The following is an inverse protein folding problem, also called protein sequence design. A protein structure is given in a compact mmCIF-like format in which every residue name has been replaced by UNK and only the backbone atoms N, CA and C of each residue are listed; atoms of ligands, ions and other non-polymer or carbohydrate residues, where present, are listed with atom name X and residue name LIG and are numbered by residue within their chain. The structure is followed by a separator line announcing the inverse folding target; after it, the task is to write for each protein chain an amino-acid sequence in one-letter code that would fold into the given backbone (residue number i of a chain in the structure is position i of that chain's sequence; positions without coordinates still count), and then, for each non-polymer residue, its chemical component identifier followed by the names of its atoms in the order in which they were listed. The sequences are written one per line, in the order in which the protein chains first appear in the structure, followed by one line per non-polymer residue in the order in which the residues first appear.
data_IF_600190482015
#
_entry.id   IF_600190482015
#
_cell.length_a   1.000
_cell.length_b   1.000
_cell.length_c   1.000
_cell.angle_alpha   90.00
_cell.angle_beta   90.00
_cell.angle_gamma   90.00
#
_symmetry.space_group_name_H-M   'P 1'
#
loop_
_entity.id
_entity.type
_entity.pdbx_description
1 polymer ?
#
# COMPACT_ATOMS: atom_id res chain seq x y z
N UNK A 1 2.01 1.60 9.93
CA UNK A 1 2.20 2.92 9.09
C UNK A 1 1.70 4.17 9.50
N UNK A 2 2.43 4.92 9.21
CA UNK A 2 2.58 6.71 9.02
C UNK A 2 1.49 7.42 8.10
N UNK A 3 1.57 7.93 8.04
CA UNK A 3 1.20 9.02 6.77
C UNK A 3 1.99 8.49 5.51
N UNK A 4 3.27 9.08 6.20
CA UNK A 4 4.40 8.80 5.05
C UNK A 4 4.73 7.18 4.37
N UNK A 5 4.31 6.30 4.99
CA UNK A 5 4.96 5.06 4.56
C UNK A 5 4.44 4.41 5.63
N UNK A 6 5.22 2.61 4.90
CA UNK A 6 4.60 1.47 5.30
C UNK A 6 5.88 0.88 6.08
N UNK A 7 5.73 1.16 7.71
CA UNK A 7 6.88 0.19 8.17
C UNK A 7 8.41 1.26 7.83
N UNK A 8 9.32 0.66 7.45
CA UNK A 8 11.04 1.22 7.01
C UNK A 8 10.45 2.13 5.95
N UNK A 9 9.82 1.70 4.74
CA UNK A 9 9.30 2.22 3.24
C UNK A 9 8.74 3.45 3.42
N UNK A 10 9.50 4.25 3.37
CA UNK A 10 8.81 5.96 3.01
C UNK A 10 8.93 6.06 1.34
N UNK A 11 7.40 6.89 1.25
CA UNK A 11 7.28 7.68 0.12
C UNK A 11 8.37 8.45 0.06
N UNK A 12 9.35 9.00 -0.71
CA UNK A 12 10.15 10.14 -1.48
C UNK A 12 11.60 9.23 -1.04
N UNK A 13 11.76 8.40 0.13
CA UNK A 13 12.75 7.24 -0.20
C UNK A 13 13.59 6.64 -1.00
N UNK A 14 14.82 6.41 -0.66
CA UNK A 14 15.80 5.61 -1.38
C UNK A 14 15.65 4.16 -1.52
N UNK A 15 15.10 3.81 -3.09
CA UNK A 15 14.71 2.25 -3.22
C UNK A 15 15.82 1.15 -3.10
N UNK A 16 17.13 1.33 -3.37
CA UNK A 16 18.37 0.44 -3.26
C UNK A 16 18.60 0.86 -1.78
N UNK A 17 18.72 1.60 -0.84
CA UNK A 17 18.80 2.17 0.53
C UNK A 17 17.94 1.05 1.17
N UNK A 18 16.68 1.24 1.06
CA UNK A 18 15.53 0.79 1.77
C UNK A 18 15.40 -1.02 1.69
N UNK A 19 15.52 -1.35 0.20
CA UNK A 19 15.63 -2.65 0.22
C UNK A 19 16.77 -3.40 0.85
N UNK A 20 18.11 -2.94 1.17
CA UNK A 20 18.87 -3.27 1.94
C UNK A 20 18.85 -3.21 3.00
N UNK A 21 17.74 -2.51 3.58
CA UNK A 21 17.61 -2.43 5.02
C UNK A 21 16.50 -3.56 5.36
N UNK A 22 15.79 -4.56 4.18
CA UNK A 22 14.33 -4.96 4.55
C UNK A 22 15.03 -6.58 4.87
N UNK A 23 14.64 -7.36 5.03
CA UNK A 23 14.33 -8.66 5.49
C UNK A 23 15.25 -9.51 3.61
N UNK A 24 16.19 -10.32 3.74
CA UNK A 24 16.40 -11.07 2.80
C UNK A 24 15.06 -12.16 2.01
N UNK A 25 14.34 -12.09 2.58
CA UNK A 25 12.65 -12.71 1.97
C UNK A 25 12.44 -11.72 1.32
N UNK A 26 12.54 -10.45 1.13
CA UNK A 26 12.20 -9.20 -0.06
C UNK A 26 12.92 -10.02 -1.55
N UNK A 27 11.84 -9.51 -2.32
CA UNK A 27 12.22 -9.83 -3.77
C UNK A 27 12.14 -8.60 -4.46
N UNK A 28 13.03 -8.78 -5.68
CA UNK A 28 13.50 -7.98 -6.50
C UNK A 28 13.51 -8.64 -7.64
N UNK A 29 12.65 -8.72 -8.95
CA UNK A 29 13.24 -9.23 -10.10
C UNK A 29 13.53 -8.02 -11.04
N UNK A 30 14.95 -8.96 -11.92
CA UNK A 30 15.84 -7.75 -13.07
C UNK A 30 14.79 -7.25 -13.80
N UNK A 31 13.71 -7.91 -14.23
CA UNK A 31 12.84 -7.46 -15.61
C UNK A 31 11.61 -6.53 -15.14
N UNK A 32 11.48 -6.30 -13.33
CA UNK A 32 10.70 -5.33 -12.31
C UNK A 32 11.56 -4.71 -11.50
N UNK A 33 12.86 -4.15 -12.13
CA UNK A 33 13.39 -3.68 -11.32
C UNK A 33 13.38 -2.56 -10.11
N UNK A 34 12.57 -1.64 -10.67
CA UNK A 34 11.85 -0.59 -9.78
C UNK A 34 10.92 -1.26 -8.46
N UNK A 35 10.29 -2.62 -8.65
CA UNK A 35 9.24 -3.13 -7.80
C UNK A 35 10.24 -3.47 -6.79
N UNK A 36 9.66 -3.74 -5.44
CA UNK A 36 10.30 -5.11 -4.41
C UNK A 36 8.99 -5.46 -3.65
N UNK A 37 8.84 -7.00 -3.86
CA UNK A 37 7.68 -7.54 -2.83
C UNK A 37 8.19 -8.56 -1.67
N UNK A 38 7.34 -8.72 -0.92
CA UNK A 38 7.67 -9.87 -0.14
C UNK A 38 6.21 -10.45 0.25
N UNK A 39 5.83 -11.92 0.84
CA UNK A 39 4.77 -12.31 1.38
C UNK A 39 5.21 -12.82 2.66
N UNK A 40 3.91 -12.70 3.51
CA UNK A 40 4.03 -12.92 5.03
C UNK A 40 4.15 -14.63 5.21
N UNK A 41 4.72 -14.67 5.73
CA UNK A 41 5.55 -16.47 6.03
C UNK A 41 3.82 -17.29 6.00
N UNK A 42 2.89 -16.58 7.11
CA UNK A 42 1.63 -17.72 6.57
C UNK A 42 1.06 -17.55 5.72
N UNK A 43 1.31 -16.33 4.32
CA UNK A 43 0.40 -15.91 3.78
C UNK A 43 -0.53 -15.02 3.42
N UNK A 44 -0.74 -14.47 4.77
CA UNK A 44 -2.13 -13.72 5.00
C UNK A 44 -1.80 -12.48 4.67
N UNK A 45 -1.12 -11.71 4.26
CA UNK A 45 -0.93 -10.70 3.23
C UNK A 45 0.03 -10.81 2.38
N UNK A 46 0.53 -10.01 1.64
CA UNK A 46 1.39 -9.90 1.11
C UNK A 46 1.85 -8.21 0.76
N UNK A 47 2.85 -7.69 0.70
CA UNK A 47 3.19 -5.80 0.57
C UNK A 47 4.27 -5.99 -1.03
N UNK A 48 4.28 -4.81 -1.22
CA UNK A 48 4.77 -4.19 -2.17
C UNK A 48 5.41 -2.98 -2.10
N UNK A 49 6.24 -2.11 -2.65
CA UNK A 49 6.67 -1.24 -3.06
C UNK A 49 7.72 -1.00 -4.07
N UNK A 50 7.37 0.63 -4.56
CA UNK A 50 7.79 0.85 -6.31
C UNK A 50 8.79 2.44 -6.12
N UNK A 51 9.83 2.15 -7.07
CA UNK A 51 10.41 3.78 -7.10
C UNK A 51 9.33 4.31 -8.63
N UNK A 52 9.22 5.60 -8.80
CA UNK A 52 8.37 6.02 -9.86
C UNK A 52 8.79 5.88 -11.41
N UNK A 53 9.94 5.22 -11.53
CA UNK A 53 10.66 4.72 -13.10
C UNK A 53 11.20 4.18 -12.49
N UNK A 54 11.84 3.15 -14.12
CA UNK A 54 13.08 2.29 -13.85
C UNK A 54 14.77 2.97 -13.45
N UNK A 55 14.72 4.34 -13.22
CA UNK A 55 15.72 4.82 -13.39
C UNK A 55 16.47 4.60 -11.54
N UNK A 56 17.68 3.83 -11.34
CA UNK A 56 17.89 3.68 -10.10
C UNK A 56 17.92 4.75 -8.65
N UNK A 57 18.35 6.05 -9.42
CA UNK A 57 18.12 7.57 -8.76
C UNK A 57 16.19 8.03 -8.24
N UNK A 58 15.60 6.84 -8.73
CA UNK A 58 13.84 7.51 -9.14
C UNK A 58 13.48 7.03 -7.33
N UNK A 59 12.64 8.09 -6.82
CA UNK A 59 12.27 8.36 -5.39
C UNK A 59 11.48 6.40 -4.88
N UNK A 60 11.16 6.30 -3.83
CA UNK A 60 9.98 5.41 -3.89
C UNK A 60 8.66 5.92 -4.42
N UNK A 61 8.08 6.06 -4.86
CA UNK A 61 6.57 6.08 -4.52
C UNK A 61 5.61 5.92 -4.21
N UNK A 62 5.48 4.47 -3.90
CA UNK A 62 4.29 3.77 -3.61
C UNK A 62 4.83 2.84 -2.30
N UNK A 63 4.24 2.67 -1.47
CA UNK A 63 3.88 1.52 -0.32
C UNK A 63 2.63 0.66 -0.43
N UNK A 64 2.54 -0.68 -0.07
CA UNK A 64 1.42 -1.18 -0.24
C UNK A 64 1.23 -2.39 0.34
N UNK A 65 0.08 -2.78 1.27
CA UNK A 65 0.00 -4.36 1.44
C UNK A 65 -1.42 -4.49 1.18
N UNK A 66 -2.02 -5.79 0.46
CA UNK A 66 -2.88 -6.30 0.33
C UNK A 66 -3.07 -7.71 0.38
N UNK A 67 -4.28 -8.04 0.75
CA UNK A 67 -4.95 -9.50 1.18
C UNK A 67 -5.70 -10.01 0.80
N UNK A 68 -5.29 -11.15 -0.02
CA UNK A 68 -6.58 -11.98 -0.55
C UNK A 68 -7.70 -12.82 -0.21
N UNK A 69 -8.62 -12.62 -0.80
CA UNK A 69 -10.32 -13.02 -0.14
C UNK A 69 -10.21 -14.31 0.41
N UNK A 70 -11.23 -14.52 1.48
CA UNK A 70 -11.47 -13.84 2.15
C UNK A 70 -10.40 -13.58 3.32
N UNK A 71 -10.34 -11.91 3.64
CA UNK A 71 -9.89 -10.65 4.17
C UNK A 71 -9.86 -11.17 5.77
N UNK A 72 -8.77 -11.33 6.10
CA UNK A 72 -8.70 -11.72 7.52
C UNK A 72 -8.21 -10.70 8.55
N UNK A 73 -9.44 -10.14 9.42
CA UNK A 73 -9.05 -8.63 9.68
C UNK A 73 -7.71 -8.64 11.23
N UNK A 74 -7.39 -7.43 11.09
CA UNK A 74 -5.62 -7.78 12.46
C UNK A 74 -4.70 -7.87 11.47
N UNK A 75 -4.80 -8.15 10.10
CA UNK A 75 -3.35 -8.64 9.46
C UNK A 75 -2.42 -7.73 9.01
N UNK A 76 -1.11 -7.42 8.71
CA UNK A 76 -0.58 -6.53 7.84
C UNK A 76 -0.79 -5.20 8.83
N UNK A 77 0.20 -4.31 7.94
CA UNK A 77 0.52 -2.70 8.89
C UNK A 77 -1.17 -2.53 8.81
N UNK A 78 -0.77 -1.63 10.09
CA UNK A 78 -1.68 -0.26 10.97
C UNK A 78 -1.21 0.90 10.81
N UNK A 79 -2.67 2.06 10.45
CA UNK A 79 -1.86 3.33 11.41
C UNK A 79 -1.99 3.13 13.24
N UNK A 80 -1.54 4.25 13.33
CA UNK A 80 -1.96 4.60 14.60
C UNK A 80 -3.18 4.40 15.62
N UNK A 81 -4.52 4.63 14.64
CA UNK A 81 -5.61 4.10 14.87
C UNK A 81 -6.35 2.67 14.85
N UNK A 82 -5.24 1.97 14.45
CA UNK A 82 -5.56 0.66 14.04
C UNK A 82 -6.24 0.37 12.90
N UNK A 83 -6.36 1.06 12.00
CA UNK A 83 -6.65 0.68 10.44
C UNK A 83 -5.88 0.23 9.69
N UNK A 84 -6.55 -0.53 9.02
CA UNK A 84 -5.51 -1.10 7.75
C UNK A 84 -6.42 -2.22 7.10
N UNK A 85 -5.43 -3.16 6.71
CA UNK A 85 -6.70 -4.64 5.86
C UNK A 85 -7.48 -4.75 6.81
N UNK A 86 -8.46 -5.32 6.24
CA UNK A 86 -10.10 -5.50 7.37
C UNK A 86 -10.33 -4.96 7.29
N UNK A 87 -10.42 -2.95 7.55
CA UNK A 87 -11.50 -1.97 8.44
C UNK A 87 -12.19 -2.16 6.83
N UNK A 88 -13.29 -1.44 8.13
CA UNK A 88 -14.36 -0.79 7.15
C UNK A 88 -14.39 0.54 6.33
N UNK A 89 -15.42 0.94 5.68
CA UNK A 89 -15.72 2.37 5.58
C UNK A 89 -16.08 3.29 6.35
N UNK A 90 -17.08 2.40 7.31
CA UNK A 90 -17.67 3.38 8.44
C UNK A 90 -16.21 3.47 9.62
N UNK A 91 -15.30 2.61 9.89
CA UNK A 91 -14.24 2.71 10.51
C UNK A 91 -13.06 3.49 10.16
N UNK A 92 -13.01 3.72 9.18
CA UNK A 92 -12.36 4.39 8.18
C UNK A 92 -12.57 5.80 8.33
N UNK A 93 -13.82 6.56 7.82
CA UNK A 93 -14.63 7.36 8.58
C UNK A 93 -14.97 8.11 9.80
N UNK A 94 -14.70 7.11 10.86
CA UNK A 94 -15.05 7.54 11.96
C UNK A 94 -13.61 8.16 12.35
N UNK A 95 -12.80 8.16 12.02
CA UNK A 95 -11.42 8.55 12.25
C UNK A 95 -10.99 9.39 11.43
N UNK A 96 -11.05 9.36 10.35
CA UNK A 96 -10.61 10.04 9.04
C UNK A 96 -12.27 10.68 8.16
N UNK A 97 -12.79 11.79 8.93
CA UNK A 97 -14.18 12.06 8.53
C UNK A 97 -14.30 12.77 7.45
N UNK A 98 -12.86 12.95 6.47
CA UNK A 98 -12.65 14.03 5.54
C UNK A 98 -12.14 13.19 4.26
N UNK A 99 -12.30 11.98 4.78
CA UNK A 99 -11.87 10.73 3.91
C UNK A 99 -12.60 10.63 2.35
N UNK A 100 -12.29 10.75 1.19
CA UNK A 100 -12.79 10.90 0.00
C UNK A 100 -12.58 9.84 -0.90
N UNK A 101 -13.89 9.36 -1.63
CA UNK A 101 -14.47 7.90 -2.30
C UNK A 101 -13.99 8.25 -3.35
N UNK A 102 -13.36 7.02 -4.01
CA UNK A 102 -12.89 6.76 -5.25
C UNK A 102 -13.33 5.42 -6.06
N UNK A 103 -13.20 5.72 -7.50
CA UNK A 103 -13.30 4.07 -8.05
C UNK A 103 -12.00 3.70 -8.41
N UNK A 104 -11.48 2.13 -8.32
CA UNK A 104 -10.54 1.86 -9.00
C UNK A 104 -10.55 1.64 -10.41
N UNK A 105 -9.15 1.93 -10.91
CA UNK A 105 -9.50 2.61 -12.04
C UNK A 105 -9.16 1.09 -13.29
N UNK A 106 -9.46 -0.20 -12.50
CA UNK A 106 -10.07 -0.94 -13.09
C UNK A 106 -10.62 -1.89 -12.40
N UNK A 107 -11.59 -2.97 -12.51
CA UNK A 107 -12.68 -3.76 -12.03
C UNK A 107 -13.92 -2.61 -11.69
N UNK A 108 -14.52 -3.41 -10.45
CA UNK A 108 -16.15 -2.74 -9.87
C UNK A 108 -15.06 -2.32 -8.47
N UNK A 109 -14.01 -2.33 -7.78
CA UNK A 109 -13.37 -1.88 -6.23
C UNK A 109 -13.75 -0.46 -6.29
N UNK A 110 -13.95 -0.57 -5.53
CA UNK A 110 -13.75 1.08 -4.64
C UNK A 110 -12.36 1.60 -3.88
N UNK A 111 -11.95 2.59 -3.35
CA UNK A 111 -11.11 2.94 -2.49
C UNK A 111 -11.65 4.69 -1.47
N UNK A 112 -11.38 4.72 -0.39
CA UNK A 112 -11.22 5.82 0.32
C UNK A 112 -9.84 6.35 0.39
N UNK A 113 -9.61 7.39 0.28
CA UNK A 113 -8.02 8.27 0.37
C UNK A 113 -8.33 9.02 1.33
N UNK A 114 -7.14 9.26 1.98
CA UNK A 114 -7.23 9.94 3.45
C UNK A 114 -5.32 10.81 3.03
N UNK A 115 -5.57 12.05 3.40
CA UNK A 115 -4.40 12.92 2.59
C UNK A 115 -3.72 12.92 4.26
N UNK A 116 -1.91 12.73 3.77
CA UNK A 116 -0.76 12.61 4.57
C UNK A 116 -0.43 14.11 4.21
N UNK A 117 1.02 14.47 4.47
CA UNK A 117 1.81 15.36 4.50
C UNK A 117 2.72 15.05 2.97
N UNK A 118 2.04 15.24 2.12
CA UNK A 118 3.12 15.11 0.54
C UNK A 118 2.06 13.87 0.21
N UNK A 119 1.52 12.89 0.78
CA UNK A 119 1.46 11.74 0.34
C UNK A 119 -0.28 11.28 0.52
N UNK A 120 -0.84 10.18 0.07
CA UNK A 120 -2.45 9.85 0.28
C UNK A 120 -2.27 8.17 0.91
N UNK A 121 -3.02 8.09 1.91
CA UNK A 121 -3.46 6.74 2.09
C UNK A 121 -4.61 6.33 1.42
N UNK A 122 -4.74 5.55 0.56
CA UNK A 122 -5.45 4.63 -0.08
C UNK A 122 -5.70 3.24 0.99
N UNK A 123 -7.48 3.12 1.38
CA UNK A 123 -7.87 1.81 1.73
C UNK A 123 -8.52 1.28 0.55
N UNK A 124 -8.50 0.32 0.28
CA UNK A 124 -8.80 -0.37 -1.31
C UNK A 124 -10.36 -1.49 -1.02
N UNK A 125 -11.10 -1.46 -1.49
CA UNK A 125 -12.14 -2.57 -1.08
C UNK A 125 -12.78 -2.93 -2.77
N UNK A 126 -11.92 -4.16 -2.79
CA UNK A 126 -12.40 -4.86 -3.98
C UNK A 126 -13.47 -6.20 -3.87
N UNK A 127 -13.54 -6.08 -2.41
CA UNK A 127 -14.84 -7.39 -2.17
C UNK A 127 -15.67 -6.84 -1.14
N UNK A 128 -16.97 -6.54 -1.14
CA UNK A 128 -17.58 -5.80 0.08
C UNK A 128 -17.59 -4.87 0.98
N UNK A 129 -17.73 -4.69 2.12
CA UNK A 129 -17.10 -3.68 2.94
C UNK A 129 -15.68 -3.43 3.79
N UNK A 130 -14.60 -4.69 3.70
CA UNK A 130 -13.40 -4.23 4.38
C UNK A 130 -12.31 -3.85 3.06
N UNK A 131 -11.51 -3.47 3.51
CA UNK A 131 -10.10 -3.23 3.16
C UNK A 131 -9.82 -4.32 2.36
N UNK A 132 -9.79 -4.76 1.61
CA UNK A 132 -8.50 -5.38 0.92
C UNK A 132 -6.93 -4.83 1.09
N UNK A 133 -6.76 -3.78 0.09
CA UNK A 133 -5.07 -3.06 0.50
C UNK A 133 -5.16 -2.04 1.44
N UNK A 134 -4.00 -1.60 1.90
CA UNK A 134 -3.69 0.02 2.40
C UNK A 134 -2.51 0.01 1.10
N UNK A 135 -2.53 1.04 0.78
CA UNK A 135 -1.66 1.96 -0.25
C UNK A 135 -1.49 3.47 0.60
N UNK A 136 0.00 3.33 0.60
CA UNK A 136 0.29 4.64 0.85
C UNK A 136 1.42 5.58 0.25
N UNK A 137 1.05 6.67 -1.17
CA UNK A 137 1.83 7.14 -2.38
C UNK A 137 1.74 8.66 -2.62
N UNK A 138 2.81 9.03 -3.47
CA UNK A 138 2.54 10.32 -3.38
C UNK A 138 1.94 10.16 -4.98
N UNK A 139 0.95 9.46 -5.69
CA UNK A 139 0.78 9.37 -6.89
C UNK A 139 -0.90 9.78 -6.51
N UNK A 140 -1.79 9.97 -7.29
CA UNK A 140 -3.15 10.77 -7.46
C UNK A 140 -3.65 9.66 -7.21
N UNK A 141 -3.75 8.28 -7.07
CA UNK A 141 -4.63 6.96 -7.73
C UNK A 141 -3.68 5.83 -7.36
N UNK A 142 -4.23 4.94 -6.71
CA UNK A 142 -3.16 3.55 -6.59
C UNK A 142 -2.80 3.01 -8.11
N UNK A 143 -1.81 2.65 -8.40
CA UNK A 143 -1.87 2.07 -9.47
C UNK A 143 -2.06 0.93 -9.98
N UNK A 144 -3.15 0.41 -11.11
CA UNK A 144 -3.55 -1.14 -11.12
C UNK A 144 -2.66 -1.92 -11.68
N UNK A 145 -1.14 -1.82 -11.80
CA UNK A 145 -0.36 -2.50 -12.43
C UNK A 145 0.96 -1.76 -12.52
N UNK A 146 2.32 -2.51 -11.41
CA UNK A 146 3.39 -2.03 -11.43
C UNK A 146 4.40 -2.36 -12.40
N UNK A 147 4.46 -3.70 -12.31
CA UNK A 147 5.32 -4.46 -14.09
C UNK A 147 4.24 -4.27 -15.11
N UNK A 148 4.70 -3.58 -16.04
CA UNK A 148 3.67 -3.56 -16.94
C UNK A 148 3.53 -4.87 -18.19
#
# INVERSE_FOLDING_TARGET
MTETGIGPIEAGGDFTATLSELPESWMNDDNCSWTAWWNAEDQSYSMNFVRGTESDDAPIVLASASAADPVTPGVGPRTTEGLGIGSTRDEVRAQYPDAAEGEAPIGDGTWLSVPGDGTTIFFEYYTGDQANAVTVTTLDEPPYEMCG
#
